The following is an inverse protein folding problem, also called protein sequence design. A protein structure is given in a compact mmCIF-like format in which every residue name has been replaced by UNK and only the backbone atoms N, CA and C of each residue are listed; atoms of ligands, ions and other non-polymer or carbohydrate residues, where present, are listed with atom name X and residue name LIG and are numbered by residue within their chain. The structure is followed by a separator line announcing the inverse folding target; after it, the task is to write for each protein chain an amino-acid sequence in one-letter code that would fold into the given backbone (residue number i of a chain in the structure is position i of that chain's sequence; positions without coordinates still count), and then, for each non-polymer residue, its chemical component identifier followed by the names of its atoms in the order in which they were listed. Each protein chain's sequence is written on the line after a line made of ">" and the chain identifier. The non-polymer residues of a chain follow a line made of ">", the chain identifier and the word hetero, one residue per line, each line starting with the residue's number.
data_IF_734655703615
#
_entry.id   IF_734655703615
#
_cell.length_a   1.000
_cell.length_b   1.000
_cell.length_c   1.000
_cell.angle_alpha   90.00
_cell.angle_beta   90.00
_cell.angle_gamma   90.00
#
_symmetry.space_group_name_H-M   'P 1'
#
loop_
_entity.id
_entity.type
_entity.pdbx_description
1 polymer ?
#
# COMPACT_ATOMS: atom_id res chain seq x y z
N UNK A 1 37.26 17.45 22.78
CA UNK A 1 38.17 17.41 21.99
C UNK A 1 38.90 16.55 21.26
N UNK A 2 38.45 15.62 20.05
CA UNK A 2 38.58 14.16 20.05
C UNK A 2 39.99 14.87 18.13
N UNK A 3 40.87 14.46 17.85
CA UNK A 3 41.85 14.39 17.18
C UNK A 3 41.52 13.61 16.13
N UNK A 4 40.98 14.26 14.77
CA UNK A 4 40.78 13.50 13.98
C UNK A 4 42.16 13.43 13.10
N UNK A 5 43.17 12.35 12.42
CA UNK A 5 44.29 12.49 11.88
C UNK A 5 43.97 10.91 10.82
N UNK A 6 43.69 11.90 9.57
CA UNK A 6 43.63 10.70 8.56
C UNK A 6 44.99 10.49 8.01
N UNK A 7 45.55 9.09 7.58
CA UNK A 7 46.56 8.69 7.26
C UNK A 7 47.22 8.51 5.54
N UNK A 8 48.34 9.09 5.24
CA UNK A 8 48.48 9.03 3.59
C UNK A 8 49.79 8.35 3.73
N UNK A 9 50.19 7.13 3.44
CA UNK A 9 51.17 6.65 2.89
C UNK A 9 52.01 7.48 1.50
N UNK A 10 53.34 8.07 1.62
CA UNK A 10 54.06 8.21 0.28
C UNK A 10 55.19 6.32 1.26
N UNK A 11 55.84 5.91 -0.09
CA UNK A 11 56.08 6.28 -1.41
C UNK A 11 56.03 4.87 -2.21
N UNK A 12 56.13 4.62 -3.59
CA UNK A 12 56.18 3.72 -4.78
C UNK A 12 56.35 2.45 -4.21
N UNK A 13 55.55 1.35 -4.61
CA UNK A 13 55.93 0.35 -5.92
C UNK A 13 54.26 0.06 -6.54
N UNK A 14 54.10 -0.17 -7.73
CA UNK A 14 52.91 0.08 -8.40
C UNK A 14 51.80 -1.53 -8.03
N UNK A 15 50.83 -1.45 -7.35
CA UNK A 15 49.75 -2.44 -7.41
C UNK A 15 48.17 -1.54 -6.86
N UNK A 16 47.33 -1.84 -7.65
CA UNK A 16 46.43 -0.56 -7.54
C UNK A 16 45.55 -0.03 -6.60
N UNK A 17 45.21 1.62 -6.58
CA UNK A 17 44.75 2.38 -5.73
C UNK A 17 43.45 2.25 -4.96
N UNK A 18 43.17 1.08 -3.93
CA UNK A 18 41.68 0.89 -3.27
C UNK A 18 42.06 0.70 -2.07
N UNK A 19 43.01 1.08 -0.93
CA UNK A 19 42.91 1.07 0.30
C UNK A 19 42.86 3.21 0.76
N UNK A 20 41.62 3.08 1.06
CA UNK A 20 41.98 4.90 1.84
C UNK A 20 41.25 4.33 3.42
N UNK A 21 42.68 4.79 3.58
CA UNK A 21 42.42 4.75 5.41
C UNK A 21 42.35 4.17 6.24
N UNK A 22 42.96 3.50 7.21
CA UNK A 22 42.68 2.95 8.48
C UNK A 22 42.44 3.40 9.73
N UNK A 23 41.92 3.10 10.60
CA UNK A 23 41.80 3.95 11.74
C UNK A 23 42.03 2.83 12.94
N UNK A 24 42.36 2.76 14.13
CA UNK A 24 42.57 2.03 14.88
C UNK A 24 41.65 2.77 16.58
N UNK A 25 41.44 1.44 16.82
CA UNK A 25 40.71 1.82 18.20
C UNK A 25 41.20 0.55 19.51
N UNK A 26 41.08 1.58 20.55
CA UNK A 26 42.23 1.21 21.63
C UNK A 26 43.77 1.11 21.50
N UNK A 27 44.16 0.51 22.74
CA UNK A 27 45.50 0.36 22.30
C UNK A 27 46.23 1.79 22.84
N UNK A 28 47.53 1.40 23.35
CA UNK A 28 48.10 2.76 23.80
C UNK A 28 48.44 3.60 22.68
N UNK A 29 47.99 5.06 22.71
CA UNK A 29 48.29 5.67 21.63
C UNK A 29 49.66 5.72 20.83
N UNK A 30 50.07 5.99 20.16
CA UNK A 30 51.13 5.34 18.81
C UNK A 30 51.15 6.95 18.36
N UNK A 31 51.90 7.64 18.30
CA UNK A 31 52.28 8.49 17.48
C UNK A 31 52.84 8.32 16.05
N UNK A 32 52.61 8.86 15.08
CA UNK A 32 52.29 8.20 13.60
C UNK A 32 52.94 7.93 13.03
N UNK A 33 54.52 8.38 13.55
CA UNK A 33 55.63 7.64 12.70
C UNK A 33 56.63 6.38 13.36
N UNK A 34 56.11 5.67 14.42
CA UNK A 34 56.55 4.97 15.28
C UNK A 34 55.69 4.11 15.83
N UNK A 35 54.68 3.74 14.80
CA UNK A 35 53.50 2.53 15.22
C UNK A 35 54.21 1.34 15.19
N UNK A 36 54.34 0.67 16.85
CA UNK A 36 54.77 -0.66 16.85
C UNK A 36 53.58 -1.76 17.16
N UNK A 37 53.09 -2.62 16.55
CA UNK A 37 52.39 -3.47 16.17
C UNK A 37 52.42 -4.49 17.53
N UNK A 38 53.52 -5.08 18.19
CA UNK A 38 53.87 -5.77 18.90
C UNK A 38 53.31 -4.84 20.29
N UNK A 39 54.35 -3.33 20.61
CA UNK A 39 53.45 -2.82 21.95
C UNK A 39 52.12 -2.82 21.84
N UNK A 40 51.71 -2.15 20.36
CA UNK A 40 50.49 -1.94 20.12
C UNK A 40 49.19 -2.97 21.13
N UNK A 41 49.09 -4.49 20.25
CA UNK A 41 49.08 -5.78 21.15
C UNK A 41 49.01 -6.04 22.06
N UNK A 42 50.49 -5.88 23.61
CA UNK A 42 50.60 -6.11 24.27
C UNK A 42 49.61 -4.92 25.20
N UNK A 43 49.69 -3.49 24.80
CA UNK A 43 49.10 -2.35 25.65
C UNK A 43 47.39 -3.09 25.35
N UNK A 44 46.66 -3.57 24.30
CA UNK A 44 45.35 -4.29 24.62
C UNK A 44 45.32 -5.53 26.00
N UNK A 45 45.96 -5.40 26.38
CA UNK A 45 46.54 -6.33 27.56
C UNK A 45 45.70 -5.57 28.32
N UNK A 46 45.99 -4.88 29.06
CA UNK A 46 46.00 -3.81 30.09
C UNK A 46 44.08 -2.44 29.58
N UNK A 47 42.71 -2.87 30.23
CA UNK A 47 41.86 -2.59 30.78
C UNK A 47 41.52 -0.89 30.10
N UNK A 48 42.93 -0.27 30.87
CA UNK A 48 42.89 0.79 30.87
C UNK A 48 42.64 1.58 29.38
N UNK A 49 43.11 0.88 28.52
CA UNK A 49 43.68 1.08 27.03
C UNK A 49 42.26 0.48 26.52
N UNK A 50 41.33 0.10 26.54
CA UNK A 50 40.55 -0.41 25.97
C UNK A 50 39.89 0.67 25.80
N UNK A 51 38.83 0.00 23.86
CA UNK A 51 37.93 1.36 24.22
C UNK A 51 36.69 -0.06 23.17
N UNK A 52 35.31 0.76 22.35
CA UNK A 52 34.64 0.17 21.93
C UNK A 52 34.95 0.09 20.66
N UNK A 53 35.24 -1.41 20.20
CA UNK A 53 35.55 -1.52 18.93
C UNK A 53 34.49 -1.60 17.67
N UNK A 54 33.54 -2.35 18.50
CA UNK A 54 32.28 -2.53 17.40
C UNK A 54 30.98 -2.17 18.60
N UNK A 55 29.87 -2.10 18.00
CA UNK A 55 28.86 -2.07 18.71
C UNK A 55 28.10 -3.35 17.70
N UNK A 56 27.56 -4.33 18.89
CA UNK A 56 26.90 -5.17 18.64
C UNK A 56 25.27 -5.36 19.07
N UNK A 57 24.46 -5.25 18.18
CA UNK A 57 22.84 -5.04 18.20
C UNK A 57 22.70 -3.74 18.67
N UNK A 58 22.47 -2.59 17.87
CA UNK A 58 22.32 -1.15 18.42
C UNK A 58 20.92 -1.61 18.55
N UNK A 59 20.12 -0.80 19.45
CA UNK A 59 18.83 -0.69 19.81
C UNK A 59 18.15 0.44 19.53
N UNK A 60 17.01 1.10 19.50
CA UNK A 60 16.39 2.50 19.29
C UNK A 60 16.16 2.89 20.95
N UNK A 61 16.53 4.17 21.44
CA UNK A 61 16.58 4.45 22.29
C UNK A 61 15.31 4.79 22.80
N UNK A 62 13.88 4.89 22.24
CA UNK A 62 12.40 4.81 22.20
C UNK A 62 12.19 3.39 22.95
N UNK A 63 13.16 2.15 22.34
CA UNK A 63 13.19 0.62 23.26
C UNK A 63 12.81 0.73 24.18
N UNK A 64 14.05 1.51 24.68
CA UNK A 64 14.42 1.43 26.59
C UNK A 64 12.80 2.45 26.95
N UNK A 65 12.49 2.75 26.89
CA UNK A 65 11.07 3.45 27.47
C UNK A 65 9.82 2.56 28.20
N UNK A 66 9.11 2.90 29.56
CA UNK A 66 8.25 2.21 29.52
C UNK A 66 6.91 1.76 28.44
N UNK A 67 6.51 1.15 28.44
CA UNK A 67 5.23 0.89 27.44
C UNK A 67 4.26 1.93 27.34
N UNK A 68 4.13 2.59 28.39
CA UNK A 68 2.71 3.64 28.20
C UNK A 68 3.52 4.94 27.09
N UNK A 69 4.95 4.93 27.17
CA UNK A 69 5.51 6.09 26.42
C UNK A 69 5.65 5.86 25.45
N UNK A 70 6.10 4.52 24.96
CA UNK A 70 5.91 3.74 23.89
C UNK A 70 5.08 4.30 22.97
N UNK A 71 3.72 3.50 23.70
CA UNK A 71 2.50 3.76 23.30
C UNK A 71 2.52 5.56 22.61
N UNK A 72 2.67 6.41 23.43
CA UNK A 72 2.49 7.70 22.97
C UNK A 72 3.09 8.10 21.91
N UNK A 73 4.42 7.76 21.89
CA UNK A 73 5.44 8.19 20.92
C UNK A 73 5.01 7.19 19.45
N UNK A 74 4.42 6.24 19.28
CA UNK A 74 4.20 5.62 18.05
C UNK A 74 2.85 5.91 17.69
N UNK A 75 2.06 6.35 18.82
CA UNK A 75 0.36 7.41 18.60
C UNK A 75 0.99 8.69 17.67
N UNK A 76 2.16 9.37 18.66
CA UNK A 76 2.36 10.68 17.62
C UNK A 76 2.79 10.64 16.29
N UNK A 77 3.80 8.88 16.21
CA UNK A 77 4.35 9.00 14.95
C UNK A 77 3.41 8.63 13.88
N UNK A 78 2.14 8.04 14.25
CA UNK A 78 1.42 7.69 13.40
C UNK A 78 1.47 6.19 13.10
N UNK A 79 0.90 5.74 11.91
CA UNK A 79 1.24 4.51 11.18
C UNK A 79 2.53 4.37 10.44
N UNK A 80 2.96 3.81 9.85
CA UNK A 80 3.83 3.90 8.72
C UNK A 80 3.87 2.51 7.77
N UNK A 81 4.56 2.18 6.87
CA UNK A 81 4.78 1.08 5.67
C UNK A 81 5.19 0.16 6.25
N UNK A 82 5.13 -0.63 6.65
CA UNK A 82 6.46 -1.67 7.21
C UNK A 82 7.03 -2.28 6.41
N UNK A 83 5.94 -2.71 5.06
CA UNK A 83 6.24 -3.75 3.95
C UNK A 83 5.49 -3.62 3.06
N UNK A 84 6.04 -3.78 1.82
CA UNK A 84 5.76 -4.00 0.77
C UNK A 84 6.21 -4.72 -0.45
N UNK A 85 5.37 -5.08 -1.44
CA UNK A 85 5.91 -6.22 -2.38
C UNK A 85 4.93 -6.21 -3.45
N UNK A 86 5.97 -7.07 -4.42
CA UNK A 86 5.03 -7.13 -5.85
C UNK A 86 4.89 -8.39 -5.90
N UNK A 87 3.79 -9.10 -6.50
CA UNK A 87 4.22 -11.24 -7.05
C UNK A 87 3.84 -11.04 -8.00
N UNK A 88 4.10 -11.64 -8.83
CA UNK A 88 3.63 -12.34 -9.65
C UNK A 88 2.88 -13.58 -9.43
N UNK A 89 1.53 -13.72 -10.23
CA UNK A 89 0.76 -14.98 -10.15
C UNK A 89 -0.15 -15.52 -11.41
N UNK A 90 -0.13 -16.50 -11.38
CA UNK A 90 -0.60 -17.41 -12.46
C UNK A 90 -2.05 -17.97 -11.89
N UNK A 91 -2.99 -16.65 -12.34
CA UNK A 91 -4.40 -16.94 -12.02
C UNK A 91 -5.00 -17.90 -13.01
N UNK A 92 -5.71 -18.80 -12.32
CA UNK A 92 -6.66 -20.08 -13.14
C UNK A 92 -7.77 -19.91 -13.47
N UNK A 93 -8.42 -19.25 -14.01
CA UNK A 93 -9.79 -19.19 -14.20
C UNK A 93 -10.59 -20.06 -14.54
N UNK A 94 -10.68 -21.18 -13.99
CA UNK A 94 -11.34 -22.68 -14.15
C UNK A 94 -13.19 -22.26 -14.27
N UNK A 95 -13.30 -21.53 -13.76
CA UNK A 95 -14.66 -21.44 -13.33
C UNK A 95 -15.15 -19.76 -12.71
N UNK A 96 -16.12 -19.25 -12.87
CA UNK A 96 -16.21 -17.69 -12.67
C UNK A 96 -16.16 -17.68 -10.89
N UNK A 97 -16.24 -16.22 -10.33
CA UNK A 97 -15.79 -16.31 -9.19
C UNK A 97 -14.53 -15.72 -8.78
N UNK A 98 -13.86 -16.33 -7.49
CA UNK A 98 -12.69 -16.11 -7.04
C UNK A 98 -11.68 -17.31 -6.74
N UNK A 99 -10.62 -16.65 -6.41
CA UNK A 99 -9.58 -17.67 -5.83
C UNK A 99 -8.83 -16.85 -4.23
N UNK A 100 -8.79 -18.01 -3.62
CA UNK A 100 -7.96 -17.65 -2.53
C UNK A 100 -6.58 -17.83 -2.29
N UNK A 101 -5.77 -16.68 -2.11
CA UNK A 101 -4.45 -16.60 -2.10
C UNK A 101 -3.68 -16.78 -0.80
N UNK A 102 -2.56 -17.57 -0.49
CA UNK A 102 -1.87 -17.39 0.40
C UNK A 102 -0.60 -15.62 0.50
N UNK A 103 -1.16 -15.09 1.69
CA UNK A 103 0.16 -13.82 2.08
C UNK A 103 1.37 -14.30 1.70
N UNK A 104 2.16 -13.95 1.57
CA UNK A 104 3.76 -13.65 1.38
C UNK A 104 4.32 -14.27 3.00
N UNK A 105 5.04 -14.99 3.09
CA UNK A 105 5.87 -15.20 4.04
C UNK A 105 5.81 -14.62 5.26
N UNK A 106 7.49 -13.19 4.56
CA UNK A 106 7.46 -12.22 5.58
C UNK A 106 6.17 -11.23 6.18
N UNK A 107 5.16 -11.04 4.89
CA UNK A 107 4.18 -10.30 5.31
C UNK A 107 3.11 -11.15 7.09
N UNK A 108 3.56 -12.42 7.60
CA UNK A 108 2.95 -13.04 8.28
C UNK A 108 4.12 -13.22 9.78
N UNK A 109 5.15 -12.86 9.15
CA UNK A 109 6.35 -12.49 10.16
C UNK A 109 5.81 -11.27 11.10
N UNK A 110 5.22 -9.98 10.31
CA UNK A 110 5.27 -8.93 10.68
C UNK A 110 3.78 -8.92 11.78
N UNK A 111 2.96 -9.94 10.91
CA UNK A 111 1.68 -9.33 11.43
C UNK A 111 1.60 -10.01 13.51
N UNK A 112 2.57 -11.15 13.21
CA UNK A 112 2.82 -11.56 14.75
C UNK A 112 3.28 -10.42 15.90
N UNK A 113 3.35 -9.51 15.01
CA UNK A 113 3.68 -8.87 16.49
C UNK A 113 2.05 -7.70 16.61
N UNK A 114 1.56 -8.25 17.73
CA UNK A 114 0.02 -7.53 18.11
C UNK A 114 0.23 -5.94 18.45
N UNK A 115 1.33 -5.59 19.04
CA UNK A 115 1.69 -4.23 18.93
C UNK A 115 1.71 -3.33 17.99
N UNK A 116 1.98 -3.86 17.06
CA UNK A 116 2.04 -2.97 15.54
C UNK A 116 1.06 -2.63 14.97
N UNK A 117 -0.71 -3.32 15.38
CA UNK A 117 -1.54 -3.26 14.49
C UNK A 117 -1.69 -2.78 13.20
N UNK A 118 -1.47 -3.52 12.57
CA UNK A 118 -1.22 -4.23 11.45
C UNK A 118 -2.30 -4.24 10.48
N UNK A 119 -2.33 -3.58 9.53
CA UNK A 119 -3.18 -3.75 8.46
C UNK A 119 -2.75 -4.00 6.74
N UNK A 120 -3.12 -4.49 6.38
CA UNK A 120 -3.16 -5.36 4.92
C UNK A 120 -3.95 -4.68 4.07
N UNK A 121 -3.24 -4.21 2.76
CA UNK A 121 -3.77 -3.52 1.97
C UNK A 121 -3.28 -4.24 0.34
N UNK A 122 -4.27 -4.28 -0.42
CA UNK A 122 -3.58 -5.14 -1.86
C UNK A 122 -4.77 -4.79 -3.58
N UNK A 123 -3.70 -4.66 -4.17
CA UNK A 123 -4.65 -4.39 -5.25
C UNK A 123 -4.01 -5.46 -6.28
N UNK A 124 -4.59 -5.49 -7.38
CA UNK A 124 -4.15 -6.74 -8.29
C UNK A 124 -4.33 -6.01 -9.78
N UNK A 125 -3.43 -6.33 -10.67
CA UNK A 125 -3.16 -5.76 -11.77
C UNK A 125 -3.00 -7.05 -12.84
N UNK A 126 -4.06 -6.74 -14.09
CA UNK A 126 -3.75 -7.56 -14.86
C UNK A 126 -3.02 -7.05 -16.20
N UNK A 127 -1.66 -8.27 -16.05
CA UNK A 127 -0.67 -8.32 -17.28
C UNK A 127 -1.52 -8.32 -18.93
N UNK A 128 -2.04 -8.97 -18.56
CA UNK A 128 -2.68 -9.59 -20.14
C UNK A 128 -3.77 -8.72 -20.53
N UNK A 129 -3.67 -7.66 -19.83
CA UNK A 129 -5.17 -6.64 -20.08
C UNK A 129 -6.57 -7.05 -20.48
N UNK A 130 -7.17 -8.27 -20.29
CA UNK A 130 -7.94 -8.71 -20.84
C UNK A 130 -9.61 -8.43 -19.40
N UNK A 131 -9.12 -8.30 -18.54
CA UNK A 131 -10.19 -9.18 -17.31
C UNK A 131 -10.37 -7.94 -15.93
N UNK A 132 -11.19 -7.85 -15.70
CA UNK A 132 -11.25 -6.81 -13.90
C UNK A 132 -11.17 -7.85 -13.58
N UNK A 133 -10.28 -7.53 -12.24
CA UNK A 133 -9.70 -8.15 -10.99
C UNK A 133 -10.19 -7.07 -9.65
N UNK A 134 -10.90 -7.83 -8.47
CA UNK A 134 -11.02 -6.98 -7.49
C UNK A 134 -10.74 -7.73 -6.00
N UNK A 135 -10.15 -7.82 -4.91
CA UNK A 135 -9.95 -8.38 -3.95
C UNK A 135 -9.82 -7.92 -2.66
N UNK A 136 -10.30 -8.46 -1.78
CA UNK A 136 -10.70 -8.50 -0.60
C UNK A 136 -9.99 -9.14 0.55
N UNK A 137 -9.36 -8.76 1.63
CA UNK A 137 -8.86 -9.84 2.57
C UNK A 137 -9.32 -10.70 3.37
N UNK A 138 -9.45 -12.17 3.86
CA UNK A 138 -9.66 -12.93 4.12
C UNK A 138 -8.92 -12.85 5.76
N UNK A 139 -9.62 -12.61 6.88
CA UNK A 139 -8.58 -13.12 8.09
C UNK A 139 -9.63 -13.16 9.04
N UNK A 140 -9.70 -14.57 9.37
CA UNK A 140 -10.48 -15.19 10.51
C UNK A 140 -9.20 -15.11 11.69
N UNK A 141 -10.60 -14.70 12.83
CA UNK A 141 -9.66 -14.81 14.30
C UNK A 141 -9.20 -16.18 14.45
N UNK A 142 -7.85 -15.96 14.70
CA UNK A 142 -6.71 -16.96 15.16
C UNK A 142 -6.24 -17.76 13.38
N UNK A 143 -6.35 -17.18 12.95
CA UNK A 143 -6.17 -18.09 11.26
C UNK A 143 -5.23 -17.17 10.34
N UNK A 144 -4.35 -17.41 9.29
CA UNK A 144 -3.43 -16.48 8.60
C UNK A 144 -4.26 -16.09 7.75
N UNK A 145 -4.22 -14.64 7.43
CA UNK A 145 -4.74 -13.99 6.51
C UNK A 145 -4.77 -14.40 4.60
N UNK A 146 -5.58 -14.38 3.99
CA UNK A 146 -5.69 -14.43 2.87
C UNK A 146 -6.28 -13.61 2.20
N UNK A 147 -5.74 -13.76 0.66
CA UNK A 147 -6.62 -12.35 -0.16
C UNK A 147 -7.30 -13.62 -1.16
N UNK A 148 -9.00 -12.86 -1.34
CA UNK A 148 -9.79 -13.18 -2.02
C UNK A 148 -9.51 -12.50 -3.39
N UNK A 149 -9.09 -12.93 -4.31
CA UNK A 149 -9.36 -12.41 -5.88
C UNK A 149 -10.76 -12.64 -6.34
N UNK A 150 -10.94 -11.30 -6.89
CA UNK A 150 -12.12 -12.06 -7.63
C UNK A 150 -11.82 -11.53 -9.73
N UNK A 151 -12.84 -12.28 -10.32
CA UNK A 151 -12.04 -12.15 -11.83
C UNK A 151 -13.67 -12.02 -12.59
N UNK A 152 -14.14 -10.61 -12.80
CA UNK A 152 -14.86 -9.85 -13.26
C UNK A 152 -14.58 -9.70 -14.88
N UNK A 153 -15.61 -10.74 -15.76
CA UNK A 153 -15.73 -10.62 -17.00
C UNK A 153 -17.03 -10.01 -17.50
N UNK A 154 -17.33 -9.57 -18.43
CA UNK A 154 -18.34 -9.24 -19.01
C UNK A 154 -18.91 -10.37 -19.88
N UNK A 155 -18.21 -11.63 -19.87
CA UNK A 155 -18.63 -12.89 -20.75
C UNK A 155 -18.16 -13.90 -20.32
N UNK A 156 -18.26 -14.64 -19.83
CA UNK A 156 -17.57 -15.86 -18.96
C UNK A 156 -16.35 -16.46 -20.02
N UNK A 157 -15.04 -16.63 -19.31
CA UNK A 157 -13.77 -17.16 -20.53
C UNK A 157 -12.76 -17.82 -19.41
N UNK A 158 -13.12 -19.30 -19.73
CA UNK A 158 -12.18 -19.86 -19.21
C UNK A 158 -10.42 -19.58 -19.75
N UNK A 159 -10.00 -19.03 -18.98
CA UNK A 159 -8.39 -18.93 -19.02
C UNK A 159 -7.21 -18.65 -18.31
N UNK A 160 -6.00 -18.71 -18.97
CA UNK A 160 -5.29 -18.55 -17.38
C UNK A 160 -4.72 -16.58 -17.96
N UNK A 161 -4.48 -15.70 -16.32
CA UNK A 161 -4.55 -14.56 -16.39
C UNK A 161 -2.71 -14.23 -15.36
N UNK A 162 -1.97 -14.04 -15.82
CA UNK A 162 -0.97 -13.35 -15.64
C UNK A 162 -1.35 -11.94 -14.56
N UNK A 163 -0.70 -11.99 -12.92
CA UNK A 163 -1.85 -11.11 -12.32
C UNK A 163 -0.07 -10.48 -11.74
N UNK A 164 -0.42 -9.33 -11.44
CA UNK A 164 0.71 -8.76 -10.33
C UNK A 164 -0.03 -8.43 -9.03
N UNK A 165 0.53 -8.76 -7.94
CA UNK A 165 -0.27 -8.46 -6.92
C UNK A 165 0.55 -7.42 -5.93
N UNK A 166 0.31 -6.52 -5.92
CA UNK A 166 0.52 -5.47 -4.95
C UNK A 166 0.51 -5.43 -3.62
N UNK A 167 1.16 -5.78 -2.82
CA UNK A 167 0.70 -5.63 -1.03
C UNK A 167 1.70 -4.49 -0.17
N UNK A 168 0.79 -4.19 0.55
CA UNK A 168 1.13 -3.16 1.39
C UNK A 168 0.57 -2.77 3.23
N UNK A 169 1.68 -3.41 4.03
CA UNK A 169 1.60 -3.57 5.24
C UNK A 169 1.80 -1.71 6.18
N UNK A 170 0.27 -1.49 7.00
CA UNK A 170 0.44 -0.69 7.32
C UNK A 170 0.22 -1.07 8.78
N UNK A 171 1.61 -0.12 9.66
CA UNK A 171 1.39 -0.44 11.06
C UNK A 171 1.92 0.40 11.89
N UNK A 172 1.83 0.18 13.40
CA UNK A 172 2.97 0.84 14.18
C UNK A 172 4.77 0.55 13.89
N UNK A 173 5.68 1.22 13.64
CA UNK A 173 6.81 0.67 13.63
C UNK A 173 7.49 0.59 15.15
N UNK A 174 7.28 -0.75 15.46
CA UNK A 174 8.22 -0.65 17.22
C UNK A 174 8.97 -0.92 17.36
N UNK A 175 9.98 -0.75 15.90
CA UNK A 175 11.75 -0.74 16.06
C UNK A 175 11.93 0.54 16.31
N UNK A 176 10.86 1.36 16.11
CA UNK A 176 10.93 2.83 16.30
C UNK A 176 12.19 3.64 15.18
N UNK A 177 12.19 2.92 13.62
CA UNK A 177 13.10 3.10 12.46
C UNK A 177 12.95 4.78 12.03
N UNK A 178 12.59 5.92 12.60
CA UNK A 178 12.10 6.74 12.08
C UNK A 178 12.49 7.52 11.23
N UNK A 179 13.78 6.94 10.14
CA UNK A 179 15.01 7.42 9.56
C UNK A 179 14.91 7.39 8.36
N UNK A 180 13.81 6.64 8.17
CA UNK A 180 14.51 5.79 7.09
C UNK A 180 12.87 6.14 5.67
N UNK A 181 12.15 6.76 6.16
CA UNK A 181 10.84 7.53 5.39
C UNK A 181 11.27 7.97 4.21
N UNK A 182 11.68 7.79 3.37
CA UNK A 182 11.76 8.78 2.47
C UNK A 182 10.51 9.38 1.75
N UNK A 183 9.27 8.83 2.36
CA UNK A 183 8.20 9.34 2.91
C UNK A 183 7.54 10.16 3.66
N UNK A 184 7.51 11.83 4.05
CA UNK A 184 7.26 12.34 5.55
C UNK A 184 5.51 12.31 4.93
N UNK A 185 4.66 11.37 5.12
CA UNK A 185 3.67 11.00 5.12
C UNK A 185 3.08 11.04 5.85
N UNK A 186 1.83 11.39 6.68
CA UNK A 186 0.85 11.01 7.75
C UNK A 186 0.13 9.66 7.20
N UNK A 187 0.78 8.45 7.86
CA UNK A 187 -0.65 7.50 7.21
C UNK A 187 -1.50 7.10 8.86
N UNK A 188 -2.66 7.40 8.34
CA UNK A 188 -3.88 7.02 9.58
C UNK A 188 -4.61 5.60 8.90
N UNK A 189 -4.84 4.62 9.46
CA UNK A 189 -6.20 3.81 9.28
C UNK A 189 -7.29 3.47 9.93
N UNK A 190 -8.13 4.26 9.36
CA UNK A 190 -9.81 4.05 10.21
C UNK A 190 -10.56 2.77 9.58
N UNK A 191 -11.04 2.36 11.21
CA UNK A 191 -11.85 0.85 10.78
C UNK A 191 -13.03 1.20 11.11
N UNK A 192 -14.05 0.55 9.85
CA UNK A 192 -15.39 0.68 10.20
C UNK A 192 -15.80 -0.20 9.96
N UNK A 193 -16.88 -1.18 11.16
CA UNK A 193 -17.13 -2.53 11.31
C UNK A 193 -18.09 -2.40 11.05
N UNK A 194 -19.14 -3.35 9.78
CA UNK A 194 -20.18 -3.53 9.00
C UNK A 194 -20.92 -4.60 9.75
N UNK A 195 -21.99 -4.47 10.31
CA UNK A 195 -23.11 -5.98 10.35
C UNK A 195 -23.73 -6.47 8.79
N UNK A 196 -23.75 -7.37 8.48
CA UNK A 196 -25.05 -7.60 7.85
C UNK A 196 -26.40 -7.07 7.83
N UNK A 197 -26.92 -6.79 6.59
CA UNK A 197 -27.91 -5.95 6.83
C UNK A 197 -28.62 -6.08 5.23
N UNK A 198 -30.16 -6.31 5.24
CA UNK A 198 -30.63 -6.17 4.31
C UNK A 198 -30.69 -5.15 3.61
N UNK A 199 -29.25 -3.98 3.39
CA UNK A 199 -28.88 -2.97 2.69
C UNK A 199 -27.92 -3.53 1.24
N UNK A 200 -28.05 -2.93 0.27
CA UNK A 200 -27.14 -3.36 -1.01
C UNK A 200 -25.81 -2.55 -1.11
N UNK A 201 -25.78 -1.24 -0.20
CA UNK A 201 -24.98 -0.14 -0.37
C UNK A 201 -25.11 0.58 0.99
N UNK A 202 -23.74 1.12 1.14
CA UNK A 202 -23.41 2.05 2.00
C UNK A 202 -23.12 3.06 2.34
N UNK A 203 -23.60 4.47 2.43
CA UNK A 203 -22.61 5.45 2.20
C UNK A 203 -22.15 5.76 3.70
N UNK A 204 -20.88 6.26 3.71
CA UNK A 204 -19.73 6.96 5.05
C UNK A 204 -19.43 8.06 4.78
N UNK A 205 -20.12 9.06 5.79
CA UNK A 205 -18.82 9.87 5.93
C UNK A 205 -17.33 9.90 6.41
N UNK A 206 -16.79 10.44 5.85
CA UNK A 206 -15.18 10.48 6.89
C UNK A 206 -15.11 11.55 7.15
N UNK A 207 -15.37 11.40 8.56
CA UNK A 207 -15.17 12.57 9.49
C UNK A 207 -13.44 12.76 9.79
N UNK A 208 -13.10 13.34 8.46
CA UNK A 208 -11.69 13.70 8.45
C UNK A 208 -11.64 15.49 9.26
N UNK A 209 -10.91 15.71 10.00
CA UNK A 209 -10.39 17.59 10.06
C UNK A 209 -9.75 17.56 8.79
N UNK A 210 -10.41 19.13 8.85
CA UNK A 210 -10.32 19.71 7.21
C UNK A 210 -8.99 19.90 6.74
N UNK A 211 -8.65 18.89 5.80
CA UNK A 211 -7.53 19.07 5.06
C UNK A 211 -7.92 18.56 3.34
N UNK A 212 -7.76 20.00 2.84
CA UNK A 212 -8.11 19.51 1.26
C UNK A 212 -7.39 18.92 0.33
N UNK A 213 -6.27 18.02 0.80
CA UNK A 213 -5.55 17.20 0.41
C UNK A 213 -5.48 15.86 1.13
N UNK A 214 -6.08 14.69 0.87
CA UNK A 214 -6.49 13.33 1.48
C UNK A 214 -6.27 12.41 0.55
N UNK A 215 -5.48 11.47 0.06
CA UNK A 215 -5.82 10.64 -0.59
C UNK A 215 -6.37 9.49 0.34
N UNK A 216 -7.54 8.58 0.00
CA UNK A 216 -7.97 7.20 0.58
C UNK A 216 -8.39 6.27 -0.39
N UNK A 217 -7.51 5.13 0.01
CA UNK A 217 -7.47 3.72 -0.19
C UNK A 217 -8.48 2.46 0.58
N UNK A 218 -9.21 1.97 -0.12
CA UNK A 218 -10.00 1.13 0.76
C UNK A 218 -10.17 -0.50 1.00
N UNK A 219 -10.05 -1.46 1.56
CA UNK A 219 -10.04 -2.73 1.47
C UNK A 219 -10.86 -3.48 2.33
N UNK A 220 -11.82 -4.09 1.72
CA UNK A 220 -12.79 -5.12 2.79
C UNK A 220 -12.00 -6.11 3.27
N UNK A 221 -12.30 -6.37 4.67
CA UNK A 221 -11.42 -7.38 5.14
C UNK A 221 -12.91 -8.46 5.98
N UNK A 222 -12.88 -9.60 5.30
CA UNK A 222 -13.80 -10.19 5.80
C UNK A 222 -13.36 -11.40 7.06
N UNK A 223 -14.09 -11.85 8.21
CA UNK A 223 -13.77 -12.83 9.41
C UNK A 223 -14.05 -13.96 9.19
N UNK A 224 -14.68 -14.27 7.92
CA UNK A 224 -14.85 -15.75 7.59
C UNK A 224 -15.75 -15.66 6.28
N UNK A 225 -15.38 -16.85 5.56
CA UNK A 225 -16.15 -16.94 4.44
C UNK A 225 -17.36 -17.75 4.64
N UNK A 226 -18.85 -17.18 5.20
CA UNK A 226 -19.65 -17.88 5.35
C UNK A 226 -20.87 -18.69 4.60
N UNK A 227 -20.11 -18.91 3.09
CA UNK A 227 -21.03 -19.88 2.38
C UNK A 227 -20.22 -20.04 0.55
N UNK A 228 -20.85 -21.01 0.39
CA UNK A 228 -20.44 -21.02 -1.31
C UNK A 228 -20.58 -20.27 -1.82
N UNK A 229 -21.07 -18.96 -1.61
CA UNK A 229 -22.09 -17.64 -2.89
C UNK A 229 -20.72 -16.81 -2.81
N UNK A 230 -20.17 -16.78 -1.66
CA UNK A 230 -19.08 -15.97 -0.81
C UNK A 230 -17.93 -15.72 -2.53
N UNK A 231 -17.82 -16.93 -2.92
CA UNK A 231 -16.80 -16.89 -4.77
C UNK A 231 -17.12 -15.80 -5.47
N UNK A 232 -18.54 -15.59 -5.08
CA UNK A 232 -19.68 -14.80 -6.42
C UNK A 232 -19.59 -13.16 -5.89
N UNK A 233 -19.37 -12.83 -4.53
CA UNK A 233 -19.51 -11.80 -3.77
C UNK A 233 -18.81 -11.08 -3.68
N UNK A 234 -18.63 -9.97 -4.41
CA UNK A 234 -17.86 -9.03 -4.73
C UNK A 234 -17.89 -7.91 -3.55
N UNK A 235 -17.46 -7.27 -2.31
CA UNK A 235 -17.39 -6.00 -1.94
C UNK A 235 -16.71 -4.89 -2.85
N UNK A 236 -17.54 -4.04 -3.68
CA UNK A 236 -16.76 -2.74 -4.48
C UNK A 236 -16.48 -1.71 -3.57
N UNK A 237 -16.28 -0.14 -3.73
CA UNK A 237 -16.38 0.81 -3.06
C UNK A 237 -15.43 1.92 -4.03
N UNK A 238 -15.45 2.74 -3.49
CA UNK A 238 -15.20 4.27 -3.88
C UNK A 238 -15.62 5.37 -2.89
N UNK A 239 -14.48 6.01 -3.09
CA UNK A 239 -14.51 7.45 -2.48
C UNK A 239 -15.02 8.72 -3.00
N UNK A 240 -15.67 9.73 -2.36
CA UNK A 240 -15.92 10.46 -3.08
C UNK A 240 -15.87 11.88 -2.23
N UNK A 241 -15.81 13.13 -2.69
CA UNK A 241 -16.22 14.48 -2.00
C UNK A 241 -17.27 15.23 -2.44
N UNK A 242 -18.03 15.49 -1.35
CA UNK A 242 -19.02 16.71 -1.19
C UNK A 242 -18.87 17.59 -1.27
N UNK A 243 -19.90 18.92 -1.71
CA UNK A 243 -19.49 20.34 -1.86
C UNK A 243 -19.14 21.33 -1.05
N UNK A 244 -19.64 20.19 0.01
CA UNK A 244 -18.35 21.02 1.40
C UNK A 244 -17.22 20.40 1.85
N UNK A 245 -16.51 20.00 0.61
CA UNK A 245 -15.31 19.26 0.84
C UNK A 245 -15.32 18.36 1.43
N UNK A 246 -16.51 17.32 1.55
CA UNK A 246 -16.27 16.20 2.74
C UNK A 246 -15.66 15.21 2.16
N UNK A 247 -15.34 14.11 2.56
CA UNK A 247 -14.90 13.20 2.13
C UNK A 247 -15.68 12.08 2.77
N UNK A 248 -16.34 10.94 1.42
CA UNK A 248 -17.18 10.20 1.88
C UNK A 248 -16.62 8.67 1.61
N UNK A 249 -17.33 7.80 1.56
CA UNK A 249 -17.25 6.30 0.76
C UNK A 249 -18.73 5.95 0.34
N UNK A 250 -18.53 5.09 -0.73
CA UNK A 250 -19.69 4.73 -1.31
C UNK A 250 -19.12 2.64 -1.70
N UNK A 251 -19.85 1.94 -0.66
CA UNK A 251 -19.33 1.00 -0.59
C UNK A 251 -20.56 -0.25 -1.02
N UNK A 252 -20.66 -1.17 -2.09
CA UNK A 252 -21.42 -1.71 -2.00
C UNK A 252 -21.20 -3.34 -2.20
N UNK A 253 -22.26 -4.38 -2.35
CA UNK A 253 -22.00 -5.76 -2.75
C UNK A 253 -22.61 -6.17 -3.80
N UNK A 254 -21.87 -6.99 -4.88
CA UNK A 254 -22.37 -7.18 -5.98
C UNK A 254 -22.17 -8.53 -6.86
N UNK A 255 -23.44 -9.63 -6.78
CA UNK A 255 -23.18 -10.94 -7.30
C UNK A 255 -22.61 -10.93 -8.46
N UNK A 256 -21.39 -11.86 -8.90
CA UNK A 256 -21.22 -11.76 -10.59
C UNK A 256 -21.82 -12.77 -10.70
N UNK A 257 -22.55 -13.74 -9.99
CA UNK A 257 -23.23 -15.13 -10.89
C UNK A 257 -24.44 -14.26 -11.65
N UNK A 258 -25.03 -14.13 -10.80
CA UNK A 258 -26.56 -13.29 -10.87
C UNK A 258 -26.44 -11.92 -10.87
N UNK A 259 -25.46 -11.12 -11.54
CA UNK A 259 -25.04 -9.78 -12.17
C UNK A 259 -26.07 -9.31 -11.38
N UNK A 260 -26.39 -8.91 -10.29
CA UNK A 260 -26.71 -7.96 -9.39
C UNK A 260 -26.13 -7.42 -8.00
N UNK A 261 -27.04 -6.44 -7.36
CA UNK A 261 -26.48 -6.04 -6.30
C UNK A 261 -27.03 -7.14 -5.39
N UNK A 262 -26.51 -7.33 -4.12
CA UNK A 262 -26.51 -8.24 -3.14
C UNK A 262 -26.51 -7.40 -1.43
N UNK A 263 -27.09 -8.20 -0.61
CA UNK A 263 -27.09 -7.38 0.69
C UNK A 263 -25.87 -7.98 0.70
N UNK A 264 -24.90 -6.74 1.92
CA UNK A 264 -23.40 -6.48 2.45
C UNK A 264 -23.57 -7.41 3.81
N UNK A 265 -22.44 -8.34 3.10
CA UNK A 265 -22.17 -9.39 4.34
C UNK A 265 -21.86 -8.84 6.21
N UNK A 266 -21.10 -9.75 6.82
CA UNK A 266 -20.30 -9.14 7.90
C UNK A 266 -19.18 -8.54 7.60
N UNK A 267 -18.57 -7.32 7.33
CA UNK A 267 -16.95 -7.00 7.34
C UNK A 267 -16.83 -6.27 7.88
N UNK A 268 -15.52 -5.78 8.20
CA UNK A 268 -14.42 -4.89 8.32
C UNK A 268 -14.01 -4.04 7.24
N UNK A 269 -14.63 -2.86 7.22
CA UNK A 269 -13.35 -1.69 6.03
C UNK A 269 -12.46 -1.32 6.38
N UNK A 270 -11.28 -1.18 5.90
CA UNK A 270 -10.45 -0.33 6.48
C UNK A 270 -10.03 0.64 5.13
N UNK A 271 -9.70 1.87 5.66
CA UNK A 271 -9.52 3.17 4.85
C UNK A 271 -8.14 3.62 5.11
N UNK A 272 -7.29 3.67 4.38
CA UNK A 272 -6.07 4.43 4.60
C UNK A 272 -6.37 5.79 4.24
N UNK A 273 -5.64 6.61 4.62
CA UNK A 273 -5.71 8.20 4.73
C UNK A 273 -4.34 8.05 4.74
N UNK A 274 -3.50 9.38 3.14
CA UNK A 274 -2.35 9.82 3.03
C UNK A 274 -2.93 11.28 3.27
N UNK A 275 -2.57 11.82 4.03
CA UNK A 275 -2.31 13.26 4.07
C UNK A 275 -1.20 13.54 4.54
N UNK A 276 -0.62 15.15 4.10
CA UNK A 276 0.43 15.80 3.59
C UNK A 276 1.30 16.08 3.29
N UNK A 277 0.51 15.05 1.70
CA UNK A 277 1.54 14.90 0.71
C UNK A 277 1.77 15.88 -0.09
N UNK A 278 2.49 16.37 0.21
CA UNK A 278 3.03 17.74 -0.86
C UNK A 278 3.34 16.94 -2.24
N UNK A 279 3.10 18.19 -3.05
CA UNK A 279 3.71 17.68 -4.66
C UNK A 279 4.32 16.73 -4.89
N UNK A 280 3.86 15.53 -4.71
CA UNK A 280 5.37 14.12 -5.05
C UNK A 280 4.56 13.64 -6.14
N UNK A 281 5.64 13.22 -7.11
CA UNK A 281 5.42 12.25 -8.34
C UNK A 281 4.81 11.12 -8.05
N UNK A 282 4.84 10.67 -6.53
CA UNK A 282 4.44 9.07 -5.71
C UNK A 282 2.93 9.22 -5.78
N UNK A 283 2.37 10.02 -5.31
CA UNK A 283 0.81 10.18 -5.06
C UNK A 283 0.12 11.15 -5.50
N UNK A 284 -1.13 11.51 -5.73
CA UNK A 284 -2.23 12.37 -5.92
C UNK A 284 -3.21 11.66 -6.88
N UNK A 285 -3.95 12.67 -7.22
CA UNK A 285 -5.26 12.65 -8.12
C UNK A 285 -5.05 12.93 -9.15
N UNK A 286 -5.52 11.70 -10.25
CA UNK A 286 -5.61 12.21 -11.66
C UNK A 286 -6.83 12.23 -12.33
N UNK A 287 -7.20 12.51 -13.60
CA UNK A 287 -8.55 12.67 -13.84
C UNK A 287 -8.15 11.07 -15.31
N UNK A 288 -9.62 10.12 -15.47
CA UNK A 288 -9.39 9.27 -16.62
C UNK A 288 -9.13 9.78 -18.26
N UNK A 289 -7.77 9.76 -18.48
CA UNK A 289 -7.45 10.43 -20.00
C UNK A 289 -8.56 10.06 -20.82
N UNK A 290 -9.79 10.61 -21.19
CA UNK A 290 -10.55 10.34 -22.46
C UNK A 290 -9.97 10.51 -24.25
N UNK A 291 -8.97 10.12 -23.85
CA UNK A 291 -8.02 9.68 -25.34
C UNK A 291 -8.50 9.61 -26.23
N UNK A 292 -8.95 10.43 -27.71
CA UNK A 292 -8.86 10.39 -29.03
C UNK A 292 -7.31 10.13 -29.52
N UNK A 293 -7.55 9.30 -30.73
CA UNK A 293 -6.30 8.88 -30.79
C UNK A 293 -5.38 9.82 -31.39
N UNK A 294 -5.49 11.07 -31.58
CA UNK A 294 -4.22 12.22 -31.36
C UNK A 294 -4.01 12.15 -30.74
N UNK A 295 -4.53 12.88 -29.32
CA UNK A 295 -4.03 13.35 -28.06
C UNK A 295 -3.06 12.47 -27.37
N UNK A 296 -3.06 10.97 -27.80
CA UNK A 296 -2.13 9.85 -26.96
C UNK A 296 -0.52 10.32 -28.03
N UNK A 297 -0.66 10.98 -28.71
CA UNK A 297 0.53 11.18 -29.72
C UNK A 297 1.43 12.58 -29.16
N UNK A 298 0.38 13.61 -29.11
CA UNK A 298 1.18 14.80 -28.42
C UNK A 298 1.31 14.55 -27.05
N UNK A 299 0.67 13.81 -25.66
CA UNK A 299 0.82 13.75 -24.61
C UNK A 299 2.12 12.55 -24.29
N UNK A 300 2.12 11.45 -25.35
CA UNK A 300 3.54 10.74 -24.97
C UNK A 300 4.76 11.63 -25.02
N UNK A 301 4.43 12.94 -25.83
CA UNK A 301 6.03 14.31 -25.91
C UNK A 301 5.53 15.10 -24.50
N UNK A 302 4.63 15.12 -23.64
CA UNK A 302 4.63 15.91 -22.42
C UNK A 302 4.61 15.35 -21.24
N UNK A 303 4.44 13.93 -21.29
CA UNK A 303 4.72 12.84 -20.65
C UNK A 303 6.32 12.82 -20.28
N UNK A 304 7.26 13.01 -20.94
CA UNK A 304 8.40 12.83 -21.13
C UNK A 304 8.91 13.71 -20.42
N UNK A 305 8.35 14.69 -20.03
CA UNK A 305 8.81 15.71 -19.30
C UNK A 305 8.18 15.92 -18.10
N UNK A 306 7.25 15.54 -17.64
CA UNK A 306 6.94 14.83 -16.32
C UNK A 306 7.30 13.55 -15.57
N UNK A 307 7.77 13.01 -14.99
CA UNK A 307 8.01 11.80 -14.67
C UNK A 307 7.05 11.28 -13.59
N UNK A 308 5.69 10.98 -14.13
CA UNK A 308 4.72 10.62 -13.65
C UNK A 308 4.66 9.11 -14.14
N UNK A 309 5.04 8.45 -13.42
CA UNK A 309 5.03 7.25 -13.81
C UNK A 309 4.09 6.37 -13.67
N UNK A 310 3.81 5.68 -15.25
CA UNK A 310 2.63 5.36 -15.93
C UNK A 310 2.13 4.22 -15.33
N UNK A 311 2.36 3.67 -14.10
CA UNK A 311 1.79 2.75 -13.67
C UNK A 311 2.18 2.13 -11.79
N UNK A 312 1.28 3.36 -11.38
CA UNK A 312 1.13 3.47 -10.19
C UNK A 312 1.20 2.22 -8.94
N UNK A 313 1.49 1.77 -8.04
CA UNK A 313 1.53 0.68 -7.38
C UNK A 313 0.21 0.52 -7.09
N UNK A 314 -0.31 1.44 -6.08
CA UNK A 314 -1.81 1.30 -5.22
C UNK A 314 -2.70 2.53 -6.34
N UNK A 315 -4.22 1.81 -6.14
CA UNK A 315 -5.03 3.00 -7.07
C UNK A 315 -6.54 2.97 -6.41
N UNK A 316 -7.00 4.28 -6.24
CA UNK A 316 -8.34 4.12 -5.50
C UNK A 316 -9.33 5.04 -6.39
N UNK A 317 -10.50 4.64 -6.81
CA UNK A 317 -11.22 5.59 -7.82
C UNK A 317 -11.96 6.58 -7.16
N UNK A 318 -12.13 7.81 -7.59
CA UNK A 318 -12.45 9.10 -6.74
C UNK A 318 -13.35 9.73 -7.80
N UNK A 319 -14.46 9.90 -6.66
CA UNK A 319 -15.81 10.98 -7.67
C UNK A 319 -15.67 12.60 -6.95
N UNK A 320 -15.87 13.44 -7.56
CA UNK A 320 -15.69 14.98 -7.67
C UNK A 320 -17.37 15.48 -7.90
N UNK A 321 -18.02 16.21 -6.81
CA UNK A 321 -19.40 16.91 -7.26
C UNK A 321 -20.55 16.08 -6.65
N UNK A 322 -21.89 16.97 -7.36
CA UNK A 322 -22.79 16.50 -6.50
C UNK A 322 -23.21 15.33 -6.86
N UNK A 323 -22.86 14.76 -7.88
CA UNK A 323 -23.52 13.45 -8.39
C UNK A 323 -22.99 12.30 -7.86
N UNK A 324 -23.76 12.20 -6.69
CA UNK A 324 -23.53 10.46 -6.06
C UNK A 324 -23.67 9.72 -6.99
N UNK A 325 -23.01 9.09 -8.01
CA UNK A 325 -22.90 7.97 -8.57
C UNK A 325 -23.50 6.88 -7.82
N UNK A 326 -24.38 5.80 -8.32
CA UNK A 326 -24.56 4.39 -7.58
C UNK A 326 -24.87 3.25 -8.12
N UNK A 327 -24.08 2.81 -8.80
CA UNK A 327 -23.99 1.85 -9.85
C UNK A 327 -22.62 0.79 -9.68
N UNK A 328 -22.25 -0.13 -9.78
CA UNK A 328 -21.28 -0.91 -9.36
C UNK A 328 -20.08 -0.63 -10.40
N UNK A 329 -19.43 0.53 -9.99
CA UNK A 329 -18.12 0.55 -10.47
C UNK A 329 -16.74 -0.18 -10.71
N UNK A 330 -15.91 -0.87 -11.23
CA UNK A 330 -14.84 -1.22 -11.01
C UNK A 330 -13.38 -0.67 -11.66
N UNK A 331 -12.57 -0.44 -11.07
CA UNK A 331 -11.05 0.02 -11.72
C UNK A 331 -10.74 -1.52 -12.60
N UNK A 332 -10.20 -0.96 -13.60
CA UNK A 332 -9.61 -2.13 -14.40
C UNK A 332 -8.21 -1.42 -14.45
N UNK A 333 -6.86 -2.12 -13.61
CA UNK A 333 -5.89 -1.48 -13.91
C UNK A 333 -4.79 -2.36 -14.65
N UNK A 334 -4.18 -2.09 -15.68
CA UNK A 334 -3.42 -2.91 -16.40
C UNK A 334 -1.85 -2.21 -16.37
N UNK A 335 -0.98 -2.93 -17.08
CA UNK A 335 0.23 -2.37 -17.30
C UNK A 335 0.02 -1.63 -18.21
N UNK A 336 -1.04 -1.37 -19.63
CA UNK A 336 -0.69 0.08 -20.20
C UNK A 336 -1.60 1.16 -20.09
N UNK A 337 -1.76 1.09 -18.62
CA UNK A 337 -2.52 2.52 -17.70
C UNK A 337 -3.87 1.74 -17.21
N UNK A 338 -4.88 2.88 -16.41
CA UNK A 338 -6.47 2.57 -15.48
C UNK A 338 -7.00 3.12 -16.39
N UNK A 339 -8.21 2.23 -16.36
CA UNK A 339 -9.33 2.17 -17.05
C UNK A 339 -10.81 2.29 -16.23
N UNK A 340 -11.51 2.78 -16.12
CA UNK A 340 -13.07 2.70 -15.69
C UNK A 340 -13.73 1.28 -16.31
N UNK A 341 -14.62 0.57 -15.84
CA UNK A 341 -15.45 -0.46 -16.56
C UNK A 341 -16.72 -0.81 -15.97
N UNK A 342 -17.84 -0.16 -16.80
CA UNK A 342 -19.13 -0.02 -16.14
C UNK A 342 -19.20 -2.30 -15.92
N UNK A 343 -20.07 -2.79 -15.53
CA UNK A 343 -20.66 -3.83 -15.55
C UNK A 343 -22.23 -3.63 -16.23
N UNK A 344 -22.42 -4.66 -17.12
CA UNK A 344 -23.98 -4.20 -17.95
C UNK A 344 -24.64 -5.29 -16.81
N UNK A 345 -26.07 -4.21 -16.19
CA UNK A 345 -26.71 -5.14 -15.61
C UNK A 345 -27.76 -5.32 -16.30
N UNK A 346 -28.09 -6.48 -15.83
CA UNK A 346 -29.34 -7.92 -16.48
C UNK A 346 -30.19 -8.10 -15.08
N UNK A 347 -30.96 -6.38 -14.52
CA UNK A 347 -31.89 -7.10 -13.45
C UNK A 347 -32.91 -7.19 -13.47
N UNK A 348 -33.72 -8.17 -14.21
CA UNK A 348 -35.21 -8.10 -14.66
C UNK A 348 -36.24 -7.40 -13.85
N UNK A 349 -35.63 -7.54 -12.36
CA UNK A 349 -36.38 -7.06 -11.03
C UNK A 349 -36.50 -5.11 -11.23
N UNK A 350 -38.24 -4.93 -10.90
CA UNK A 350 -38.61 -3.73 -11.21
C UNK A 350 -37.62 -2.68 -10.35
N UNK A 351 -37.66 -3.10 -8.80
CA UNK A 351 -37.19 -1.76 -8.14
C UNK A 351 -35.59 -2.00 -7.38
N UNK A 352 -34.63 -2.94 -8.89
CA UNK A 352 -33.29 -2.96 -8.67
C UNK A 352 -32.22 -1.30 -8.93
N UNK A 353 -31.50 -1.39 -7.42
CA UNK A 353 -31.14 -0.46 -7.58
C UNK A 353 -30.07 -0.11 -8.95
N UNK A 354 -29.58 -1.49 -9.90
CA UNK A 354 -29.08 -1.92 -10.78
C UNK A 354 -29.47 -0.99 -11.81
N UNK A 355 -30.79 -0.57 -11.94
CA UNK A 355 -31.91 0.02 -13.05
C UNK A 355 -31.43 1.57 -12.90
N UNK A 356 -30.71 2.48 -12.42
CA UNK A 356 -30.62 3.46 -12.12
C UNK A 356 -30.20 4.28 -13.72
N UNK A 357 -30.39 4.44 -14.54
CA UNK A 357 -30.34 4.79 -15.88
C UNK A 357 -29.20 6.00 -16.27
N UNK A 358 -28.31 6.69 -15.17
CA UNK A 358 -27.86 8.16 -15.01
C UNK A 358 -26.43 7.69 -15.35
N UNK A 359 -26.30 7.09 -16.03
CA UNK A 359 -24.85 6.01 -15.81
C UNK A 359 -23.98 7.07 -16.83
N UNK A 360 -24.37 7.64 -18.16
CA UNK A 360 -23.20 7.80 -19.23
C UNK A 360 -22.68 9.41 -18.73
N UNK A 361 -23.53 10.16 -18.61
CA UNK A 361 -23.31 11.73 -18.74
C UNK A 361 -22.27 12.34 -17.11
N UNK A 362 -21.85 11.13 -16.16
CA UNK A 362 -21.12 10.91 -14.98
C UNK A 362 -19.72 10.82 -15.19
N UNK A 363 -18.96 10.33 -16.32
CA UNK A 363 -17.30 9.89 -16.33
C UNK A 363 -16.77 11.39 -16.46
N UNK A 364 -16.92 12.64 -16.64
CA UNK A 364 -16.09 13.91 -16.37
C UNK A 364 -15.90 14.18 -15.13
N UNK A 365 -16.10 13.28 -14.32
CA UNK A 365 -16.29 13.73 -12.57
C UNK A 365 -15.56 12.54 -11.78
N UNK A 366 -15.38 11.55 -12.56
CA UNK A 366 -14.47 10.42 -12.11
C UNK A 366 -12.74 10.36 -12.43
N UNK A 367 -12.15 10.18 -11.12
CA UNK A 367 -10.98 10.72 -10.81
C UNK A 367 -10.04 8.99 -10.69
N UNK A 368 -9.10 8.98 -10.37
CA UNK A 368 -8.10 7.51 -9.61
C UNK A 368 -7.45 8.09 -8.91
N UNK A 369 -7.55 8.04 -7.19
CA UNK A 369 -6.43 8.35 -6.27
C UNK A 369 -4.64 7.34 -6.74
N UNK A 370 -4.01 7.90 -6.76
CA UNK A 370 -2.59 6.94 -6.49
C UNK A 370 -1.43 7.16 -5.83
N UNK A 371 -1.03 6.20 -5.04
CA UNK A 371 0.43 6.29 -4.31
C UNK A 371 1.29 4.65 -4.68
N UNK A 372 2.30 5.47 -4.84
CA UNK A 372 3.36 4.93 -5.20
C UNK A 372 4.61 4.50 -4.41
N UNK A 373 4.46 3.72 -2.67
CA UNK A 373 5.71 4.27 -2.07
C UNK A 373 6.85 3.74 -2.24
#
# INVERSE_FOLDING_TARGET
>A
MKCEKKYSKSSNTNYSSKFKSFKLFGGKEACSNNFNETDWVESLKDFKYWSCINFKEPVNIFQLLPEDLRKQILSLTGKKILFTSVEDYSYKLLESGSQLINIPEKFLEILQCKDSDCNIFATVVDKNEKDIFNCQVVWPPNEDPKLLIHCIQKKFRKHECKLNIRWMIIGYDINFNFNNSEFNFKLKVLRNIFNASNHQTIVIPLELEYNPSVLCFGIPVLSKLDSPNNNYQVIGHYFYNDEKNKIGSYIFSYCLENNHFISLPNFTFYTLIISNYLNSDNCGILPFQHMSKISKMLDLIKLKNKSLKLHPNFVSLYSIGENKYHGPIFLKQKISGIKIKYIDIKCNQGDCICKSKKFKNLEKNLKYVYFDP
#
